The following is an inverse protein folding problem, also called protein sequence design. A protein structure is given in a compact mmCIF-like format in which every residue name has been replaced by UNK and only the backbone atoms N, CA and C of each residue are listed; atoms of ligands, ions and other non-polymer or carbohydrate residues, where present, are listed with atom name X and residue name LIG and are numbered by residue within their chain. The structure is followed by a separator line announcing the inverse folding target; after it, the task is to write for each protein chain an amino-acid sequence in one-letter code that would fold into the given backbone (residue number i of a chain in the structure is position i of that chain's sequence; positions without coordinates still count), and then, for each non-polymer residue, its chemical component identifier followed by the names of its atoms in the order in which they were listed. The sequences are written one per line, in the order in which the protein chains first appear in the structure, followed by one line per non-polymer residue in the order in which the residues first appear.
data_IF_901675930421
#
_entry.id   IF_901675930421
#
_cell.length_a   1.000
_cell.length_b   1.000
_cell.length_c   1.000
_cell.angle_alpha   90.00
_cell.angle_beta   90.00
_cell.angle_gamma   90.00
#
_symmetry.space_group_name_H-M   'P 1'
#
loop_
_entity.id
_entity.type
_entity.pdbx_description
1 polymer ?
#
# COMPACT_ATOMS: atom_id res chain seq x y z
N UNK A 1 63.63 93.60 23.05
CA UNK A 1 65.10 93.36 23.08
C UNK A 1 65.14 92.17 22.74
N UNK A 2 65.31 91.55 21.83
CA UNK A 2 65.47 89.86 20.77
C UNK A 2 66.15 88.82 21.72
N UNK A 3 65.45 87.67 21.64
CA UNK A 3 66.62 86.81 21.22
C UNK A 3 65.66 85.54 20.36
N UNK A 4 66.59 85.51 19.38
CA UNK A 4 66.33 84.01 18.15
C UNK A 4 66.42 83.15 19.09
N UNK A 5 65.61 82.25 18.56
CA UNK A 5 66.01 80.75 18.43
C UNK A 5 64.55 79.91 17.67
N UNK A 6 64.98 78.88 17.56
CA UNK A 6 65.21 78.64 16.06
C UNK A 6 63.92 77.83 15.04
N UNK A 7 63.51 78.18 13.77
CA UNK A 7 62.87 77.38 12.58
C UNK A 7 63.04 75.46 12.75
N UNK A 8 62.01 74.89 13.49
CA UNK A 8 62.16 73.61 12.88
C UNK A 8 61.73 73.19 11.44
N UNK A 9 62.81 72.68 10.72
CA UNK A 9 62.98 71.88 9.95
C UNK A 9 61.33 71.35 9.41
N UNK A 10 61.03 71.35 8.21
CA UNK A 10 60.25 71.01 6.94
C UNK A 10 59.87 69.53 7.27
N UNK A 11 58.82 68.54 7.49
CA UNK A 11 59.04 67.25 7.15
C UNK A 11 58.65 66.86 5.60
N UNK A 12 60.49 66.23 4.99
CA UNK A 12 59.93 65.58 4.35
C UNK A 12 58.95 65.00 3.90
N UNK A 13 58.74 65.69 2.36
CA UNK A 13 57.44 65.09 1.65
C UNK A 13 57.47 64.09 1.43
N UNK A 14 58.18 62.44 1.62
CA UNK A 14 58.15 61.22 1.20
C UNK A 14 56.65 61.16 -0.32
N UNK A 15 57.38 61.25 -1.43
CA UNK A 15 56.13 61.00 -2.33
C UNK A 15 56.04 60.02 -2.83
N UNK A 16 56.37 59.01 -1.28
CA UNK A 16 55.92 57.29 -2.16
C UNK A 16 54.76 57.06 -1.20
N UNK A 17 54.26 57.45 0.32
CA UNK A 17 52.86 57.69 1.26
C UNK A 17 51.90 57.61 0.24
N UNK A 18 52.10 57.69 -0.25
CA UNK A 18 50.29 58.08 -1.49
C UNK A 18 49.49 56.99 -2.12
N UNK A 19 50.63 55.58 -1.97
CA UNK A 19 49.82 54.59 -2.84
C UNK A 19 49.53 53.66 -2.17
N UNK A 20 49.29 53.22 -0.82
CA UNK A 20 48.78 52.31 -0.21
C UNK A 20 47.37 51.99 0.83
N UNK A 21 46.80 52.73 0.00
CA UNK A 21 45.03 52.45 1.10
C UNK A 21 44.30 52.36 -0.45
N UNK A 22 44.54 51.79 -1.72
CA UNK A 22 43.45 51.32 -2.21
C UNK A 22 43.51 49.98 -2.51
N UNK A 23 43.08 49.32 -1.44
CA UNK A 23 42.69 47.73 -1.41
C UNK A 23 41.43 47.83 -1.68
N UNK A 24 41.16 47.46 -2.98
CA UNK A 24 39.93 46.90 -3.28
C UNK A 24 39.13 45.99 -2.52
N UNK A 25 38.12 45.67 -2.60
CA UNK A 25 36.90 45.05 -1.23
C UNK A 25 37.48 43.69 -2.52
N UNK A 26 37.55 42.46 -1.46
CA UNK A 26 37.25 41.21 -2.01
C UNK A 26 36.03 41.30 -2.86
N UNK A 27 36.12 40.32 -3.78
CA UNK A 27 34.40 40.07 -4.52
C UNK A 27 33.80 39.30 -3.49
N UNK A 28 32.45 39.96 -3.93
CA UNK A 28 31.32 39.66 -2.98
C UNK A 28 31.21 38.21 -3.60
N UNK A 29 31.50 36.83 -3.50
CA UNK A 29 31.28 35.64 -3.89
C UNK A 29 29.48 35.94 -2.99
N UNK A 30 28.34 35.77 -3.95
CA UNK A 30 27.17 35.54 -3.60
C UNK A 30 27.34 33.66 -3.38
N UNK A 31 26.55 33.13 -2.15
CA UNK A 31 26.59 32.09 -1.76
C UNK A 31 26.22 31.31 -2.96
N UNK A 32 26.88 29.89 -3.06
CA UNK A 32 26.20 29.42 -4.52
C UNK A 32 24.40 29.34 -4.23
N UNK A 33 24.00 29.73 -5.33
CA UNK A 33 22.16 29.92 -5.60
C UNK A 33 22.06 28.42 -5.63
N UNK A 34 21.80 27.58 -4.50
CA UNK A 34 21.28 26.47 -4.08
C UNK A 34 20.15 26.26 -4.85
N UNK A 35 20.21 25.74 -6.29
CA UNK A 35 19.40 25.43 -7.29
C UNK A 35 18.13 24.41 -6.19
N UNK A 36 16.68 25.06 -6.53
CA UNK A 36 15.55 24.33 -5.73
C UNK A 36 16.31 22.69 -5.64
N UNK A 37 16.28 22.17 -5.26
CA UNK A 37 16.90 20.46 -4.99
C UNK A 37 15.35 20.27 -5.67
N UNK A 38 15.68 19.45 -6.56
CA UNK A 38 14.86 18.68 -7.64
C UNK A 38 14.00 17.86 -6.73
N UNK A 39 12.50 18.16 -6.68
CA UNK A 39 11.58 17.47 -5.98
C UNK A 39 11.90 15.58 -5.62
N UNK A 40 11.88 15.44 -4.89
CA UNK A 40 12.78 14.22 -4.50
C UNK A 40 11.89 13.09 -5.46
N UNK A 41 12.84 12.22 -6.42
CA UNK A 41 12.11 11.69 -7.57
C UNK A 41 11.07 11.17 -7.07
N UNK A 42 9.97 11.46 -7.74
CA UNK A 42 8.67 11.50 -7.76
C UNK A 42 7.76 10.14 -7.26
N UNK A 43 7.62 10.66 -5.84
CA UNK A 43 7.06 9.39 -4.81
C UNK A 43 5.53 9.50 -5.87
N UNK A 44 5.58 8.39 -6.40
CA UNK A 44 4.37 7.77 -6.73
C UNK A 44 3.00 8.10 -6.15
N UNK A 45 2.59 9.78 -6.53
CA UNK A 45 2.23 10.08 -5.61
C UNK A 45 0.58 9.23 -5.75
N UNK A 46 0.10 9.05 -4.37
CA UNK A 46 -1.19 8.14 -4.04
C UNK A 46 -2.45 9.52 -4.88
N UNK A 47 -3.38 8.81 -6.16
CA UNK A 47 -4.07 9.46 -6.79
C UNK A 47 -5.03 9.97 -5.96
N UNK A 48 -5.65 11.62 -6.29
CA UNK A 48 -6.43 12.04 -5.81
C UNK A 48 -6.46 13.10 -4.72
N UNK A 49 -6.68 13.77 -4.74
CA UNK A 49 -6.47 15.57 -3.54
C UNK A 49 -6.60 15.62 -2.45
N UNK A 50 -6.90 13.84 -1.61
CA UNK A 50 -6.69 13.66 -0.29
C UNK A 50 -7.80 14.49 0.68
N UNK A 51 -9.14 14.67 -0.43
CA UNK A 51 -10.28 15.31 0.57
C UNK A 51 -11.19 14.48 0.80
N UNK A 52 -11.81 14.82 1.52
CA UNK A 52 -13.02 13.50 1.85
C UNK A 52 -13.68 13.07 1.38
N UNK A 53 -14.17 11.75 1.63
CA UNK A 53 -15.11 11.63 0.22
C UNK A 53 -16.58 11.85 0.45
N UNK A 54 -16.57 12.29 -0.55
CA UNK A 54 -17.85 13.70 -1.47
C UNK A 54 -18.96 12.51 -1.73
N UNK A 55 -19.28 11.44 -0.78
CA UNK A 55 -20.49 10.49 -0.54
C UNK A 55 -21.10 10.16 0.64
N UNK A 56 -22.21 9.71 0.21
CA UNK A 56 -22.62 8.58 1.49
C UNK A 56 -22.77 6.88 1.11
N UNK A 57 -22.55 6.01 1.85
CA UNK A 57 -22.71 4.70 1.20
C UNK A 57 -21.98 4.03 1.07
N UNK A 58 -21.46 2.61 0.82
CA UNK A 58 -20.40 2.14 0.48
C UNK A 58 -20.18 1.80 -0.96
N UNK A 59 -21.00 2.42 -2.08
CA UNK A 59 -20.35 2.57 -2.89
C UNK A 59 -19.35 3.90 -3.05
N UNK A 60 -19.52 5.01 -2.66
CA UNK A 60 -18.83 6.22 -2.18
C UNK A 60 -17.28 6.08 -1.84
N UNK A 61 -17.00 4.66 -1.07
CA UNK A 61 -15.68 4.51 -0.60
C UNK A 61 -15.04 3.49 -1.54
N UNK A 62 -16.00 2.45 -2.25
CA UNK A 62 -15.36 2.04 -3.25
C UNK A 62 -15.17 2.65 -4.68
N UNK A 63 -15.80 3.47 -5.51
CA UNK A 63 -15.60 4.56 -6.14
C UNK A 63 -13.94 5.81 -5.72
N UNK A 64 -14.22 5.95 -4.13
CA UNK A 64 -12.41 6.74 -3.89
C UNK A 64 -11.66 5.68 -3.85
N UNK A 65 -12.18 4.22 -3.41
CA UNK A 65 -10.53 3.68 -3.68
C UNK A 65 -10.53 3.33 -5.10
N UNK A 66 -10.62 3.14 -5.80
CA UNK A 66 -10.18 2.86 -7.42
C UNK A 66 -10.41 4.39 -7.99
N UNK A 67 -10.75 5.09 -8.05
CA UNK A 67 -10.70 6.82 -8.71
C UNK A 67 -9.71 7.38 -7.63
N UNK A 68 -10.10 7.44 -6.34
CA UNK A 68 -8.84 9.08 -5.78
C UNK A 68 -8.37 8.04 -4.45
N UNK A 69 -7.68 7.05 -3.94
CA UNK A 69 -7.45 6.02 -2.89
C UNK A 69 -6.55 7.00 -2.10
N UNK A 70 -6.27 8.36 -2.47
CA UNK A 70 -6.00 9.26 -1.56
C UNK A 70 -7.14 10.04 -0.69
N UNK A 71 -8.14 10.31 -0.73
CA UNK A 71 -9.59 10.82 -0.22
C UNK A 71 -9.62 9.47 0.73
N UNK A 72 -9.36 7.79 0.56
CA UNK A 72 -9.99 7.00 1.66
C UNK A 72 -8.64 7.06 2.33
N UNK A 73 -7.47 7.04 2.51
CA UNK A 73 -6.30 7.47 2.83
C UNK A 73 -6.68 9.04 4.42
N UNK A 74 -6.69 9.67 3.46
CA UNK A 74 -7.19 11.09 4.69
C UNK A 74 -8.70 10.42 5.46
N UNK A 75 -9.87 9.91 5.04
CA UNK A 75 -11.03 9.41 5.68
C UNK A 75 -9.93 8.63 6.88
N UNK A 76 -9.19 7.93 6.58
CA UNK A 76 -8.28 6.65 7.80
C UNK A 76 -7.59 6.91 8.13
N UNK A 77 -6.60 8.61 8.17
CA UNK A 77 -5.97 9.12 9.38
C UNK A 77 -6.81 10.12 10.20
N UNK A 78 -7.56 10.61 9.59
CA UNK A 78 -8.51 11.15 10.19
C UNK A 78 -9.86 10.39 11.39
N UNK A 79 -9.90 9.41 10.58
CA UNK A 79 -10.47 8.05 11.79
C UNK A 79 -11.78 8.11 11.78
N UNK A 80 -12.25 8.59 10.59
CA UNK A 80 -13.67 8.98 10.31
C UNK A 80 -14.42 7.66 9.94
N UNK A 81 -14.76 6.50 10.49
CA UNK A 81 -14.89 5.21 10.72
C UNK A 81 -14.61 4.66 9.26
N UNK A 82 -13.52 4.99 8.98
CA UNK A 82 -13.07 4.11 7.27
C UNK A 82 -12.66 2.51 7.67
N UNK A 83 -12.25 2.35 9.16
CA UNK A 83 -12.01 1.31 8.98
C UNK A 83 -13.31 -0.02 8.96
N UNK A 84 -14.40 0.58 9.43
CA UNK A 84 -15.66 0.03 9.14
C UNK A 84 -16.26 0.01 7.89
N UNK A 85 -16.46 1.18 7.49
CA UNK A 85 -16.77 1.53 5.51
C UNK A 85 -16.11 0.42 5.17
N UNK A 86 -14.62 0.26 5.32
CA UNK A 86 -13.78 -0.63 4.55
C UNK A 86 -14.00 -2.01 4.87
N UNK A 87 -14.59 -2.84 5.99
CA UNK A 87 -14.67 -3.83 6.78
C UNK A 87 -16.00 -4.18 6.25
N UNK A 88 -17.13 -3.42 5.89
CA UNK A 88 -18.21 -3.63 5.08
C UNK A 88 -17.96 -3.66 3.84
N UNK A 89 -17.32 -3.02 2.56
CA UNK A 89 -17.04 -3.18 1.55
C UNK A 89 -16.08 -5.02 1.14
N UNK A 90 -15.21 -5.22 1.98
CA UNK A 90 -14.76 -6.58 2.22
C UNK A 90 -15.69 -7.23 2.69
N UNK A 91 -16.40 -7.66 3.55
CA UNK A 91 -17.30 -8.64 3.76
C UNK A 91 -17.98 -8.50 2.30
N UNK A 92 -18.51 -7.42 1.92
CA UNK A 92 -19.60 -7.72 0.91
C UNK A 92 -19.28 -7.98 -0.19
N UNK A 93 -18.09 -7.67 -0.60
CA UNK A 93 -16.98 -8.62 -1.98
C UNK A 93 -17.05 -9.53 -1.72
N UNK A 94 -16.37 -10.13 -0.79
CA UNK A 94 -16.18 -11.28 -0.40
C UNK A 94 -17.08 -12.35 -0.64
N UNK A 95 -18.02 -11.77 -0.18
CA UNK A 95 -19.59 -12.18 -0.13
C UNK A 95 -20.12 -13.03 -1.22
N UNK A 96 -19.86 -11.34 -2.39
CA UNK A 96 -20.24 -12.14 -3.92
C UNK A 96 -19.23 -12.76 -4.59
N UNK A 97 -17.93 -12.78 -4.15
CA UNK A 97 -17.08 -13.96 -4.81
C UNK A 97 -17.44 -14.92 -4.24
N UNK A 98 -17.67 -15.22 -3.26
CA UNK A 98 -18.13 -16.72 -2.62
C UNK A 98 -18.98 -16.78 -2.80
N UNK A 99 -20.12 -16.25 -3.42
CA UNK A 99 -21.80 -16.78 -3.86
C UNK A 99 -21.20 -17.48 -5.15
N UNK A 100 -20.76 -16.35 -5.91
CA UNK A 100 -19.97 -16.75 -7.53
C UNK A 100 -19.06 -18.01 -7.20
N UNK A 101 -18.38 -18.48 -6.62
CA UNK A 101 -17.95 -19.65 -6.30
C UNK A 101 -18.81 -20.69 -6.05
N UNK A 102 -19.68 -20.89 -5.21
CA UNK A 102 -20.17 -21.41 -4.57
C UNK A 102 -21.60 -22.12 -5.65
N UNK A 103 -22.03 -21.18 -6.96
CA UNK A 103 -22.48 -22.15 -7.62
C UNK A 103 -22.18 -23.13 -8.62
N UNK A 104 -21.24 -23.09 -8.82
CA UNK A 104 -20.36 -23.92 -9.21
C UNK A 104 -20.71 -25.48 -8.69
N UNK A 105 -20.66 -25.58 -7.02
CA UNK A 105 -21.25 -26.45 -6.21
C UNK A 105 -22.21 -27.29 -5.81
N UNK A 106 -22.86 -26.03 -5.50
CA UNK A 106 -24.41 -26.27 -5.13
C UNK A 106 -24.68 -26.40 -4.04
N UNK A 107 -25.91 -26.56 -3.48
CA UNK A 107 -26.49 -26.61 -2.36
C UNK A 107 -26.47 -25.63 -1.34
N UNK A 108 -25.62 -26.52 0.06
CA UNK A 108 -25.37 -25.65 1.54
C UNK A 108 -23.88 -24.71 1.34
N UNK A 109 -23.08 -25.12 0.22
CA UNK A 109 -21.99 -24.45 -0.01
C UNK A 109 -22.36 -22.66 -0.10
N UNK A 110 -23.47 -22.36 -1.17
CA UNK A 110 -23.81 -21.09 -1.06
C UNK A 110 -24.20 -20.08 0.00
N UNK A 111 -23.99 -20.76 1.22
CA UNK A 111 -24.10 -19.88 1.91
C UNK A 111 -22.53 -19.85 3.27
N UNK A 112 -21.95 -21.04 3.07
CA UNK A 112 -21.14 -21.35 4.04
C UNK A 112 -19.78 -20.82 3.14
N UNK A 113 -19.70 -21.33 1.76
CA UNK A 113 -18.36 -19.89 1.12
C UNK A 113 -18.42 -18.99 0.91
N UNK A 114 -19.07 -18.20 0.69
CA UNK A 114 -19.01 -16.71 1.36
C UNK A 114 -19.02 -16.31 2.89
N UNK A 115 -19.65 -16.62 3.78
CA UNK A 115 -19.01 -16.73 5.16
C UNK A 115 -17.97 -16.83 5.30
N UNK A 116 -17.25 -17.96 5.29
CA UNK A 116 -15.87 -18.66 4.97
C UNK A 116 -15.28 -18.00 4.47
N UNK A 117 -15.22 -17.31 3.17
CA UNK A 117 -14.23 -16.92 2.69
C UNK A 117 -14.02 -14.94 3.38
N UNK A 118 -15.61 -14.58 3.98
CA UNK A 118 -15.17 -13.03 4.70
C UNK A 118 -14.18 -13.37 6.06
N UNK A 119 -14.60 -14.65 6.58
CA UNK A 119 -14.03 -14.86 7.77
C UNK A 119 -12.46 -15.17 7.39
N UNK A 120 -12.53 -16.14 6.21
CA UNK A 120 -10.63 -16.53 5.92
C UNK A 120 -10.41 -14.78 6.07
N UNK A 121 -10.41 -13.99 4.98
CA UNK A 121 -9.97 -12.83 4.72
C UNK A 121 -9.19 -11.84 6.09
N UNK A 122 -10.08 -11.78 7.33
CA UNK A 122 -10.70 -10.80 8.47
C UNK A 122 -9.21 -11.65 9.27
N UNK A 123 -8.74 -13.04 8.94
CA UNK A 123 -8.25 -14.11 10.05
C UNK A 123 -6.90 -13.96 9.46
N UNK A 124 -6.53 -14.01 8.16
CA UNK A 124 -5.50 -13.14 7.21
C UNK A 124 -5.09 -12.11 7.39
N UNK A 125 -5.75 -10.94 7.38
CA UNK A 125 -5.40 -9.74 7.81
C UNK A 125 -4.95 -9.60 9.45
N UNK A 126 -5.79 -10.15 10.94
CA UNK A 126 -5.15 -10.71 11.67
C UNK A 126 -4.13 -10.75 12.10
N UNK A 127 -3.49 -11.87 11.56
CA UNK A 127 -2.25 -12.62 11.83
C UNK A 127 -1.08 -12.16 11.29
N UNK A 128 -1.59 -11.33 9.79
CA UNK A 128 -0.12 -11.11 8.88
C UNK A 128 -0.03 -9.14 9.22
N UNK A 129 -0.86 -8.60 10.02
CA UNK A 129 -1.08 -7.36 10.52
C UNK A 129 0.27 -7.28 11.33
N UNK A 130 0.58 -7.52 12.43
CA UNK A 130 1.87 -7.93 13.36
C UNK A 130 2.92 -7.99 12.45
N UNK A 131 3.14 -8.67 11.69
CA UNK A 131 4.36 -8.37 10.92
C UNK A 131 4.40 -7.25 9.84
N UNK A 132 3.20 -6.84 9.28
CA UNK A 132 3.13 -5.93 8.43
C UNK A 132 3.80 -4.37 9.49
N UNK A 133 2.86 -4.17 10.44
CA UNK A 133 3.32 -3.00 11.68
C UNK A 133 5.32 -3.27 11.66
N UNK A 134 5.51 -4.43 11.93
CA UNK A 134 7.23 -4.71 12.58
C UNK A 134 8.09 -4.06 11.41
N UNK A 135 7.60 -4.67 9.87
CA UNK A 135 8.17 -4.44 8.97
C UNK A 135 8.23 -2.84 8.47
N UNK A 136 7.58 -2.42 8.47
CA UNK A 136 6.96 -0.48 8.15
C UNK A 136 7.75 0.02 9.42
N UNK A 137 7.63 -0.45 10.70
CA UNK A 137 8.77 0.62 12.01
C UNK A 137 10.18 -0.11 11.38
N UNK A 138 10.73 -0.91 10.57
CA UNK A 138 12.07 -1.08 10.38
C UNK A 138 12.41 -0.74 9.44
N UNK A 139 11.66 -0.23 8.61
CA UNK A 139 11.96 0.63 7.77
C UNK A 139 11.89 2.32 7.99
N UNK A 140 11.76 3.04 9.50
CA UNK A 140 11.75 4.00 10.12
C UNK A 140 10.36 4.25 10.14
N UNK A 141 9.29 3.61 9.59
CA UNK A 141 7.81 4.46 9.42
C UNK A 141 7.26 4.75 10.59
N UNK A 142 6.88 5.81 10.29
CA UNK A 142 6.26 6.90 11.55
C UNK A 142 4.51 6.69 11.29
N UNK A 143 4.14 6.39 10.80
CA UNK A 143 2.39 5.72 11.09
C UNK A 143 2.87 4.80 12.17
N UNK A 144 1.37 5.43 12.66
CA UNK A 144 0.69 4.60 14.00
C UNK A 144 -0.37 3.10 13.17
N UNK A 145 -0.36 2.34 14.27
CA UNK A 145 -0.60 1.08 13.98
C UNK A 145 -2.16 1.21 13.66
N UNK A 146 -2.69 2.17 13.68
CA UNK A 146 -4.06 2.32 13.28
C UNK A 146 -3.95 2.47 12.11
N UNK A 147 -2.93 3.55 11.17
CA UNK A 147 -3.02 3.93 10.04
C UNK A 147 -2.47 2.71 9.16
N UNK A 148 -1.78 1.76 9.53
CA UNK A 148 -0.82 0.33 9.19
C UNK A 148 -2.35 -0.77 8.85
N UNK A 149 -2.92 -0.48 10.00
CA UNK A 149 -4.06 -1.48 9.89
C UNK A 149 -4.92 -0.95 9.03
N UNK A 150 -5.40 0.37 8.44
CA UNK A 150 -6.23 1.20 7.25
C UNK A 150 -5.47 0.81 6.26
N UNK A 151 -4.74 0.78 6.03
CA UNK A 151 -3.61 1.08 4.77
C UNK A 151 -3.98 -0.67 4.17
N UNK A 152 -4.08 -1.48 5.33
CA UNK A 152 -3.91 -2.83 4.87
C UNK A 152 -5.61 -3.60 4.68
N UNK A 153 -6.66 -3.14 5.18
CA UNK A 153 -7.90 -2.19 4.66
C UNK A 153 -7.97 -1.81 3.62
N UNK A 154 -7.39 -1.49 3.12
CA UNK A 154 -7.48 -0.70 2.05
C UNK A 154 -6.84 -1.54 1.19
N UNK A 155 -5.93 -2.09 0.73
CA UNK A 155 -5.45 -3.03 0.30
C UNK A 155 -6.49 -4.36 -0.11
N UNK A 156 -7.30 -4.82 1.18
CA UNK A 156 -7.66 -5.96 0.65
C UNK A 156 -9.38 -5.44 0.28
N UNK A 157 -9.79 -4.13 0.47
CA UNK A 157 -10.68 -3.86 0.32
C UNK A 157 -10.67 -3.26 -1.28
N UNK A 158 -9.68 -3.56 -1.95
CA UNK A 158 -9.45 -3.14 -3.28
C UNK A 158 -9.24 -4.50 -4.25
N UNK A 159 -8.66 -5.15 -3.42
CA UNK A 159 -8.31 -6.82 -3.96
C UNK A 159 -10.11 -7.29 -4.00
N UNK A 160 -11.05 -7.15 -3.06
CA UNK A 160 -12.12 -7.87 -3.00
C UNK A 160 -12.74 -6.75 -4.27
N UNK A 161 -12.50 -6.03 -4.49
CA UNK A 161 -13.55 -5.30 -5.42
C UNK A 161 -12.76 -5.85 -7.00
N UNK A 162 -11.21 -5.77 -7.18
CA UNK A 162 -11.31 -6.72 -8.19
C UNK A 162 -11.99 -8.04 -8.22
N UNK A 163 -11.56 -8.93 -6.98
CA UNK A 163 -12.40 -10.12 -7.21
C UNK A 163 -13.89 -10.26 -8.45
N UNK A 164 -14.48 -9.40 -7.27
CA UNK A 164 -16.11 -9.00 -8.06
C UNK A 164 -15.81 -8.56 -9.42
N UNK A 165 -14.90 -7.56 -9.89
CA UNK A 165 -14.91 -7.87 -11.11
C UNK A 165 -14.37 -8.82 -12.07
N UNK A 166 -13.93 -9.43 -11.77
CA UNK A 166 -13.57 -10.81 -12.34
C UNK A 166 -15.24 -11.49 -12.51
N UNK A 167 -15.52 -11.73 -11.29
CA UNK A 167 -17.20 -12.76 -10.94
C UNK A 167 -17.93 -13.17 -12.33
N UNK A 168 -18.01 -11.90 -13.53
CA UNK A 168 -18.91 -12.53 -14.53
C UNK A 168 -17.79 -13.29 -15.59
N UNK A 169 -16.89 -13.24 -15.49
CA UNK A 169 -16.18 -14.19 -15.90
C UNK A 169 -16.01 -15.62 -15.64
N UNK A 170 -15.74 -15.57 -14.50
CA UNK A 170 -15.57 -16.98 -13.37
C UNK A 170 -17.08 -17.56 -13.95
N UNK A 171 -18.27 -16.66 -13.68
CA UNK A 171 -19.24 -17.22 -13.82
C UNK A 171 -19.56 -17.88 -15.21
N UNK A 172 -19.34 -17.21 -16.09
CA UNK A 172 -19.51 -18.19 -17.84
C UNK A 172 -18.63 -18.99 -17.96
N UNK A 173 -17.11 -19.28 -17.11
CA UNK A 173 -16.32 -20.93 -17.45
C UNK A 173 -16.88 -21.25 -16.57
N UNK A 174 -17.82 -21.41 -15.52
CA UNK A 174 -18.35 -21.99 -14.41
C UNK A 174 -19.61 -23.08 -15.44
N UNK A 175 -20.23 -22.08 -16.30
CA UNK A 175 -21.19 -23.06 -17.09
C UNK A 175 -20.55 -23.65 -18.71
N UNK A 176 -19.59 -23.16 -18.66
CA UNK A 176 -18.82 -23.64 -19.91
C UNK A 176 -17.80 -25.03 -19.46
N UNK A 177 -17.60 -25.47 -18.32
CA UNK A 177 -17.14 -26.91 -17.92
C UNK A 177 -17.35 -27.32 -16.66
N UNK A 178 -17.36 -28.16 -16.53
CA UNK A 178 -17.28 -29.23 -15.30
C UNK A 178 -16.37 -29.86 -14.08
N UNK A 179 -15.01 -29.11 -14.60
CA UNK A 179 -13.46 -29.46 -14.14
C UNK A 179 -13.76 -28.30 -12.86
N UNK A 180 -13.29 -29.14 -11.57
CA UNK A 180 -13.10 -28.63 -10.48
C UNK A 180 -11.44 -28.09 -10.45
N UNK A 181 -10.65 -28.50 -10.79
CA UNK A 181 -9.70 -28.17 -11.24
C UNK A 181 -9.27 -26.75 -11.82
N UNK A 182 -9.88 -26.61 -13.11
CA UNK A 182 -9.92 -26.11 -14.08
C UNK A 182 -10.21 -24.83 -13.07
N UNK A 183 -11.62 -24.83 -12.61
CA UNK A 183 -12.22 -23.59 -11.83
C UNK A 183 -11.32 -22.88 -10.84
N UNK A 184 -10.76 -23.88 -10.22
CA UNK A 184 -9.70 -23.91 -9.08
C UNK A 184 -8.68 -22.88 -9.60
N UNK A 185 -8.14 -23.67 -10.69
CA UNK A 185 -6.82 -22.34 -11.29
C UNK A 185 -7.40 -21.55 -11.79
N UNK A 186 -8.14 -21.14 -12.12
CA UNK A 186 -8.79 -19.80 -12.79
C UNK A 186 -8.85 -18.43 -11.29
N UNK A 187 -10.07 -19.22 -10.47
CA UNK A 187 -9.64 -18.48 -8.94
C UNK A 187 -8.76 -17.82 -8.54
N UNK A 188 -7.32 -19.44 -8.37
CA UNK A 188 -6.23 -18.93 -7.84
C UNK A 188 -5.78 -17.81 -8.81
N UNK A 189 -5.94 -17.83 -9.99
CA UNK A 189 -5.26 -16.77 -11.08
C UNK A 189 -5.89 -15.41 -10.55
N UNK A 190 -7.22 -14.88 -10.61
CA UNK A 190 -8.36 -13.84 -10.29
C UNK A 190 -7.32 -13.61 -9.11
N UNK A 191 -7.00 -14.28 -7.93
CA UNK A 191 -6.71 -14.43 -6.72
C UNK A 191 -5.11 -13.50 -7.43
N UNK A 192 -4.05 -14.09 -7.68
CA UNK A 192 -2.37 -13.63 -7.68
C UNK A 192 -3.26 -11.99 -8.80
N UNK A 193 -3.97 -11.75 -9.69
CA UNK A 193 -3.94 -10.56 -10.24
C UNK A 193 -4.17 -9.42 -9.52
N UNK A 194 -5.50 -9.54 -8.87
CA UNK A 194 -6.06 -9.22 -7.60
C UNK A 194 -5.06 -8.83 -6.37
N UNK A 195 -4.04 -9.73 -5.86
CA UNK A 195 -3.45 -9.36 -5.06
C UNK A 195 -2.22 -8.50 -5.47
N UNK A 196 -1.72 -9.07 -6.32
CA UNK A 196 -0.32 -7.85 -7.35
C UNK A 196 -1.03 -6.51 -7.23
N UNK A 197 -2.50 -6.40 -7.45
CA UNK A 197 -2.55 -4.59 -7.41
C UNK A 197 -2.71 -4.17 -5.53
N UNK A 198 -3.64 -5.43 -5.32
CA UNK A 198 -3.89 -4.65 -3.61
C UNK A 198 -2.40 -4.82 -3.03
N UNK A 199 -1.59 -5.19 -2.93
CA UNK A 199 0.25 -4.81 -2.69
C UNK A 199 0.52 -3.70 -3.65
N UNK A 200 0.78 -3.47 -4.45
CA UNK A 200 0.63 -1.81 -5.21
C UNK A 200 0.33 -0.98 -4.59
N UNK A 201 -1.12 -0.85 -4.31
CA UNK A 201 -1.77 0.23 -3.60
C UNK A 201 -1.60 0.16 -2.13
N UNK A 202 -0.99 -0.77 -1.26
CA UNK A 202 -0.35 -0.92 0.15
C UNK A 202 1.07 0.04 0.06
N UNK A 203 2.00 -0.64 -1.08
CA UNK A 203 3.07 0.63 -1.04
C UNK A 203 2.71 1.86 -1.18
N UNK A 204 2.18 2.23 -1.98
CA UNK A 204 1.62 3.60 -2.46
C UNK A 204 1.35 3.78 -1.25
N UNK A 205 0.21 3.54 -0.43
CA UNK A 205 -0.23 4.46 0.84
C UNK A 205 0.72 4.43 1.77
N UNK A 206 1.63 3.19 2.16
CA UNK A 206 2.64 3.12 3.10
C UNK A 206 3.73 4.43 2.59
N UNK A 207 3.73 4.75 1.36
CA UNK A 207 4.86 5.45 1.05
C UNK A 207 4.38 7.07 1.05
N UNK A 208 3.15 7.03 0.67
CA UNK A 208 2.60 8.69 0.71
C UNK A 208 2.24 8.83 2.51
N UNK A 209 2.42 7.51 3.30
CA UNK A 209 2.29 8.27 4.86
C UNK A 209 3.31 8.71 5.65
N UNK A 210 4.10 8.09 4.70
CA UNK A 210 5.73 8.76 5.64
C UNK A 210 6.44 9.29 4.58
N UNK A 211 6.21 10.27 3.54
CA UNK A 211 6.62 10.46 2.72
C UNK A 211 8.36 9.68 1.67
N UNK A 212 7.98 8.21 1.83
CA UNK A 212 9.41 7.55 1.36
C UNK A 212 8.91 6.09 0.88
N UNK A 213 9.04 5.54 0.33
CA UNK A 213 9.21 4.00 0.25
C UNK A 213 9.27 2.91 1.54
N UNK A 214 9.01 2.52 1.84
CA UNK A 214 8.83 1.11 3.11
C UNK A 214 9.40 -0.03 2.73
N UNK A 215 10.45 -0.37 3.03
CA UNK A 215 11.30 -1.66 2.50
C UNK A 215 10.45 -2.88 3.06
N UNK A 216 10.67 -4.03 2.26
CA UNK A 216 10.26 -5.07 3.03
C UNK A 216 8.71 -4.99 2.35
N UNK A 217 7.53 -4.57 2.18
CA UNK A 217 6.33 -4.44 1.69
C UNK A 217 6.31 -5.61 0.66
N UNK A 218 7.34 -5.88 -0.23
CA UNK A 218 7.33 -6.62 -1.06
C UNK A 218 7.51 -8.09 -0.79
N UNK A 219 8.18 -8.66 0.30
CA UNK A 219 8.74 -9.64 0.57
C UNK A 219 7.25 -9.91 1.79
N UNK A 220 7.12 -9.01 2.51
CA UNK A 220 5.59 -9.09 3.21
C UNK A 220 4.51 -9.18 2.32
N UNK A 221 4.02 -8.82 1.48
CA UNK A 221 3.41 -8.93 0.47
C UNK A 221 3.28 -10.30 0.03
N UNK A 222 4.33 -10.97 -0.73
CA UNK A 222 4.62 -12.29 -0.78
C UNK A 222 3.75 -13.42 0.10
N UNK A 223 4.49 -13.52 1.34
CA UNK A 223 3.72 -13.56 2.64
C UNK A 223 2.48 -13.55 2.83
N UNK A 224 2.27 -12.51 2.63
CA UNK A 224 0.23 -12.31 2.85
C UNK A 224 -0.29 -13.17 1.62
N UNK A 225 0.37 -13.52 0.61
CA UNK A 225 -0.14 -13.89 -0.52
C UNK A 225 -0.25 -15.32 -0.27
N UNK A 226 1.02 -16.05 0.58
CA UNK A 226 1.24 -17.44 0.87
C UNK A 226 0.33 -17.59 1.43
N UNK A 227 -0.43 -17.10 2.72
CA UNK A 227 -1.31 -16.90 4.11
C UNK A 227 -2.15 -17.15 3.23
N UNK A 228 -2.97 -16.39 2.00
CA UNK A 228 -4.08 -16.12 2.20
C UNK A 228 -4.29 -17.42 1.12
N UNK A 229 -3.10 -18.15 0.57
CA UNK A 229 -3.70 -19.39 -0.29
C UNK A 229 -3.44 -20.11 0.26
N UNK A 230 -2.61 -20.26 1.80
CA UNK A 230 -3.00 -21.29 2.57
C UNK A 230 -4.75 -21.05 3.25
N UNK A 231 -4.65 -20.17 3.66
CA UNK A 231 -6.50 -20.03 4.04
C UNK A 231 -7.09 -20.78 2.90
N UNK A 232 -7.02 -19.96 1.78
CA UNK A 232 -7.99 -20.57 0.07
C UNK A 232 -8.05 -22.44 0.36
N UNK A 233 -7.26 -23.20 0.58
CA UNK A 233 -6.93 -24.60 0.34
C UNK A 233 -6.96 -25.45 1.24
N UNK A 234 -6.90 -25.00 3.12
CA UNK A 234 -7.22 -25.22 3.93
C UNK A 234 -8.68 -25.86 4.12
N UNK A 235 -9.38 -24.92 3.15
CA UNK A 235 -10.75 -24.78 3.47
C UNK A 235 -11.85 -26.03 2.77
N UNK A 236 -11.04 -26.63 2.29
CA UNK A 236 -11.63 -27.78 1.48
C UNK A 236 -13.13 -28.84 1.61
N UNK A 237 -13.79 -28.97 0.66
CA UNK A 237 -13.95 -28.71 -0.62
C UNK A 237 -14.33 -27.60 -0.72
N UNK A 238 -13.86 -25.92 -1.43
CA UNK A 238 -15.07 -24.86 -2.19
C UNK A 238 -15.25 -24.97 -3.10
N UNK A 239 -15.10 -26.08 -3.98
CA UNK A 239 -15.35 -26.18 -5.30
C UNK A 239 -15.62 -27.68 -5.83
N UNK A 240 -16.66 -28.71 -5.78
CA UNK A 240 -16.50 -29.68 -5.71
C UNK A 240 -18.05 -30.23 -5.12
N UNK A 241 -18.76 -31.82 -4.97
CA UNK A 241 -19.80 -31.88 -4.51
C UNK A 241 -19.06 -32.54 -3.02
N UNK A 242 -20.01 -32.07 -1.85
CA UNK A 242 -20.12 -32.11 -0.69
C UNK A 242 -20.40 -34.02 -0.05
N UNK A 243 -19.40 -34.50 0.20
CA UNK A 243 -18.42 -35.87 0.46
C UNK A 243 -18.35 -35.57 1.82
N UNK A 244 -19.32 -35.34 3.14
CA UNK A 244 -19.64 -35.81 4.42
C UNK A 244 -18.48 -36.26 5.38
N UNK A 245 -16.98 -35.96 5.16
CA UNK A 245 -16.11 -36.88 5.63
C UNK A 245 -15.24 -35.64 5.81
N UNK A 246 -14.95 -35.21 7.50
CA UNK A 246 -14.94 -33.82 8.08
C UNK A 246 -13.34 -33.64 8.15
N UNK A 247 -12.58 -34.97 8.48
CA UNK A 247 -11.01 -35.36 8.34
C UNK A 247 -10.65 -35.89 7.51
N UNK A 248 -10.02 -35.62 6.45
CA UNK A 248 -8.91 -36.24 5.41
C UNK A 248 -7.19 -35.49 5.91
N UNK A 249 -6.24 -35.94 5.57
CA UNK A 249 -4.87 -35.82 6.44
C UNK A 249 -4.23 -34.48 5.83
N UNK A 250 -3.63 -33.60 6.19
CA UNK A 250 -3.02 -32.57 6.15
C UNK A 250 -1.72 -32.98 5.58
N UNK A 251 -1.98 -32.88 3.93
CA UNK A 251 -1.36 -33.29 3.05
C UNK A 251 -0.65 -32.01 2.46
N UNK A 252 0.48 -31.89 2.28
CA UNK A 252 1.23 -30.42 1.67
C UNK A 252 0.58 -30.53 -0.10
N UNK A 253 0.74 -28.92 -0.32
CA UNK A 253 0.13 -28.67 -2.19
C UNK A 253 0.48 -30.03 -3.40
N UNK A 254 2.08 -30.33 -2.97
CA UNK A 254 2.50 -31.37 -4.13
C UNK A 254 1.62 -32.51 -4.13
N UNK A 255 1.61 -33.06 -2.99
CA UNK A 255 0.91 -34.49 -2.91
C UNK A 255 -0.28 -34.82 -3.37
N UNK A 256 -1.11 -33.93 -3.35
CA UNK A 256 -2.46 -33.91 -3.87
C UNK A 256 -2.50 -34.38 -5.51
N UNK A 257 -1.82 -33.03 -6.25
CA UNK A 257 -1.77 -33.32 -7.51
C UNK A 257 -1.03 -33.89 -8.32
N UNK A 258 -0.24 -34.90 -7.86
CA UNK A 258 1.39 -35.94 -8.43
C UNK A 258 0.37 -36.99 -8.01
N UNK A 259 -0.31 -37.20 -6.64
CA UNK A 259 -1.07 -38.72 -6.44
C UNK A 259 -2.46 -39.20 -7.40
N UNK A 260 -2.78 -38.04 -7.96
CA UNK A 260 -4.67 -37.78 -8.97
C UNK A 260 -4.18 -37.94 -9.97
N UNK A 261 -3.12 -38.65 -10.66
CA UNK A 261 -2.61 -39.43 -12.30
C UNK A 261 -2.94 -40.77 -12.60
#
# INVERSE_FOLDING_TARGET
MHPETPHPTSPDHDPHAMTAWEATPPPVTNPPVVAPRPPAASIETLRGDATPIAGHGPFAIVEALLKAPASVLHDVREGRGASFKLAAVIVATMAITGLVMAVFGGGWQLLLVPLKLSLGIFFCALICFPSLHIFSCLSGAEQSARETWGALLMAIALMGVLLVGFAPVAWVFSQATSSPIFMGALHLMFLGISSTFAIGLLRRVLAAMNQRPVRGIGTWGFLFVLVVLQMTTTLRPLVGPYDGQLFHDRLFFLAHWVSGS
#
